data_IF_763410786585
#
_entry.id   IF_763410786585
#
_cell.length_a   1.000
_cell.length_b   1.000
_cell.length_c   1.000
_cell.angle_alpha   90.00
_cell.angle_beta   90.00
_cell.angle_gamma   90.00
#
_symmetry.space_group_name_H-M   'P 1'
#
loop_
_entity.id
_entity.type
_entity.pdbx_description
1 polymer ?
#
# COMPACT_ATOMS: atom_id res chain seq x y z
N UNK A 1 11.37 -6.58 0.65
CA UNK A 1 10.10 -5.87 1.41
C UNK A 1 8.96 -5.13 0.35
N UNK A 2 7.84 -5.36 0.91
CA UNK A 2 6.90 -4.55 0.19
C UNK A 2 6.29 -3.31 1.29
N UNK A 3 5.72 -2.38 0.41
CA UNK A 3 5.22 -1.10 0.69
C UNK A 3 3.94 -1.01 0.35
N UNK A 4 2.82 -0.86 1.30
CA UNK A 4 1.23 -0.89 0.47
C UNK A 4 1.19 -0.09 0.53
N UNK A 5 0.67 1.61 -0.20
CA UNK A 5 -0.12 3.38 0.34
C UNK A 5 -1.12 2.52 0.03
N UNK A 6 -1.86 2.84 1.65
CA UNK A 6 -3.28 3.00 1.07
C UNK A 6 -3.71 4.11 1.35
N UNK A 7 -5.16 5.15 0.50
CA UNK A 7 -4.92 5.98 0.30
C UNK A 7 -6.65 6.15 0.35
N UNK A 8 -7.21 6.76 1.65
CA UNK A 8 -8.76 6.28 1.10
C UNK A 8 -9.53 7.59 0.51
N UNK A 9 -8.65 8.70 0.28
CA UNK A 9 -9.22 10.05 -0.61
C UNK A 9 -9.59 9.32 -2.04
N UNK A 10 -8.60 8.61 -2.51
CA UNK A 10 -8.80 8.61 -4.23
C UNK A 10 -9.54 6.76 -3.98
N UNK A 11 -9.21 5.68 -2.79
CA UNK A 11 -9.98 4.70 -2.53
C UNK A 11 -8.37 3.60 -3.50
N UNK A 12 -7.13 4.46 -3.35
CA UNK A 12 -6.16 3.72 -4.24
C UNK A 12 -5.37 2.57 -3.30
N UNK A 13 -4.85 1.07 -3.63
CA UNK A 13 -4.49 0.79 -2.75
C UNK A 13 -3.00 0.07 -3.58
N UNK A 14 -1.84 0.98 -3.26
CA UNK A 14 -1.03 0.84 -4.09
C UNK A 14 0.50 -0.08 -3.76
N UNK A 15 0.68 -1.17 -3.98
CA UNK A 15 1.89 -1.70 -3.64
C UNK A 15 3.12 -1.55 -4.51
N UNK A 16 4.58 -1.36 -3.74
CA UNK A 16 5.43 -0.74 -4.02
C UNK A 16 6.89 -2.28 -3.42
N UNK A 17 7.78 -2.58 -4.69
CA UNK A 17 9.03 -2.76 -3.77
C UNK A 17 9.52 -1.52 -2.76
N UNK A 18 10.48 -1.86 -1.85
CA UNK A 18 10.61 -1.44 -1.24
C UNK A 18 12.04 -0.06 -1.84
N UNK A 19 12.68 -0.77 -2.65
CA UNK A 19 13.74 -0.10 -4.05
C UNK A 19 12.73 0.73 -5.11
N UNK A 20 11.68 0.93 -5.10
CA UNK A 20 11.02 1.79 -6.03
C UNK A 20 11.30 2.89 -5.69
N UNK A 21 11.27 4.15 -6.77
CA UNK A 21 11.62 5.45 -6.66
C UNK A 21 10.04 6.27 -6.04
N UNK A 22 9.60 5.35 -5.88
CA UNK A 22 7.76 6.16 -5.89
C UNK A 22 7.50 5.33 -4.24
N UNK A 23 8.36 4.94 -3.79
CA UNK A 23 8.17 3.88 -2.86
C UNK A 23 8.35 5.04 -1.42
N UNK A 24 8.30 5.62 -0.49
CA UNK A 24 8.41 6.49 0.47
C UNK A 24 7.44 6.73 1.93
N UNK A 25 7.51 5.41 2.43
CA UNK A 25 7.25 5.61 3.78
C UNK A 25 7.31 6.65 4.72
N UNK A 26 6.16 7.56 4.73
CA UNK A 26 6.51 8.63 5.77
C UNK A 26 5.24 8.61 6.60
N UNK A 27 5.32 9.27 7.84
CA UNK A 27 4.40 9.29 8.85
C UNK A 27 4.07 10.98 9.16
N UNK A 28 2.45 11.26 8.44
CA UNK A 28 2.11 12.23 8.65
C UNK A 28 1.11 12.40 8.90
N UNK A 29 0.50 13.42 9.35
CA UNK A 29 -0.77 14.13 9.93
C UNK A 29 -2.05 13.24 9.98
N UNK A 30 -1.84 12.96 8.94
CA UNK A 30 -3.09 12.01 7.79
C UNK A 30 -2.97 10.51 7.30
N UNK A 31 -1.34 10.45 7.19
CA UNK A 31 -1.42 9.05 6.93
C UNK A 31 0.11 8.25 7.76
N UNK A 32 -0.45 7.21 8.21
CA UNK A 32 0.54 6.73 9.39
C UNK A 32 1.19 5.47 8.50
N UNK A 33 2.51 5.42 9.45
CA UNK A 33 3.83 3.64 9.07
C UNK A 33 3.36 2.64 9.79
N UNK A 34 2.69 1.86 9.24
CA UNK A 34 2.22 0.38 10.13
C UNK A 34 1.48 0.76 10.98
N UNK A 35 0.50 1.84 10.95
CA UNK A 35 -0.71 2.10 11.32
C UNK A 35 -1.56 2.99 10.69
N UNK A 36 -2.67 3.08 10.97
CA UNK A 36 -4.12 4.02 10.15
C UNK A 36 -4.13 4.95 10.59
N UNK A 37 -4.23 6.15 9.83
CA UNK A 37 -4.73 7.67 10.13
C UNK A 37 -5.67 8.04 9.52
N UNK A 38 -6.47 9.03 9.43
CA UNK A 38 -7.74 9.48 8.44
C UNK A 38 -7.64 9.32 7.76
N UNK A 39 -6.58 9.46 6.47
CA UNK A 39 -6.40 9.48 5.14
C UNK A 39 -6.12 8.34 4.78
N UNK A 40 -5.34 6.85 5.56
CA UNK A 40 -5.37 5.93 5.15
C UNK A 40 -3.48 5.72 5.57
N UNK A 41 -2.42 4.58 5.42
CA UNK A 41 -1.92 4.40 5.95
C UNK A 41 -0.70 4.04 4.93
N UNK A 42 0.64 3.63 5.02
CA UNK A 42 1.85 2.64 4.42
C UNK A 42 1.79 1.45 5.79
N UNK A 43 1.90 0.26 5.16
CA UNK A 43 1.99 -0.96 5.38
C UNK A 43 3.09 -1.58 4.85
N UNK A 44 3.94 -2.13 5.62
CA UNK A 44 5.06 -3.56 5.51
C UNK A 44 4.86 -4.74 5.03
N UNK A 45 4.79 -5.58 4.13
CA UNK A 45 5.05 -6.95 3.84
C UNK A 45 5.89 -7.58 3.66
N UNK A 46 5.74 -8.83 3.84
CA UNK A 46 7.46 -9.96 3.48
C UNK A 46 7.06 -10.17 2.39
N UNK A 47 6.21 -10.52 1.47
CA UNK A 47 5.20 -10.99 0.30
C UNK A 47 4.29 -10.54 0.06
N UNK A 48 4.46 -10.46 -1.99
CA UNK A 48 2.94 -10.08 -2.35
C UNK A 48 1.53 -11.06 -1.52
N UNK A 49 2.23 -12.03 -1.57
CA UNK A 49 0.47 -12.21 -1.36
C UNK A 49 -0.06 -12.04 -0.18
N UNK A 50 1.38 -11.74 0.69
CA UNK A 50 0.53 -11.13 1.86
C UNK A 50 -0.44 -9.74 1.84
N UNK A 51 0.41 -8.78 1.23
CA UNK A 51 -0.19 -7.69 0.88
C UNK A 51 -1.73 -7.81 0.15
N UNK A 52 -1.88 -8.65 -1.01
CA UNK A 52 -2.87 -8.52 -1.73
C UNK A 52 -4.28 -9.04 -1.03
N UNK A 53 -3.41 -10.49 0.50
CA UNK A 53 -4.30 -10.57 1.14
C UNK A 53 -4.94 -9.96 2.14
N UNK A 54 -3.82 -8.74 2.88
CA UNK A 54 -4.31 -7.81 3.61
C UNK A 54 -5.74 -6.99 3.12
N UNK A 55 -5.56 -6.86 1.83
CA UNK A 55 -6.14 -5.71 0.91
C UNK A 55 -7.66 -6.18 0.57
N UNK A 56 -7.74 -7.27 0.42
CA UNK A 56 -8.53 -8.58 0.32
C UNK A 56 -10.09 -8.55 1.78
N UNK A 57 -8.77 -8.72 2.76
CA UNK A 57 -9.58 -8.65 4.29
C UNK A 57 -9.82 -7.40 4.92
N UNK A 58 -9.47 -5.99 3.92
CA UNK A 58 -9.83 -5.01 4.66
C UNK A 58 -10.28 -3.76 3.82
N UNK A 59 -10.44 -3.93 2.38
CA UNK A 59 -11.02 -3.44 1.43
C UNK A 59 -12.48 -2.99 1.92
N UNK A 60 -12.55 -1.64 1.30
CA UNK A 60 -14.21 -1.01 1.23
C UNK A 60 -14.66 -1.26 0.09
N UNK A 61 -15.96 -0.91 -0.30
CA UNK A 61 -16.78 -0.98 -1.59
C UNK A 61 -15.89 -0.36 -3.04
N UNK A 62 -15.55 0.75 -2.69
CA UNK A 62 -15.01 1.19 -3.55
C UNK A 62 -13.46 1.20 -3.49
N UNK A 63 -12.46 0.24 -3.21
CA UNK A 63 -11.23 0.13 -2.72
C UNK A 63 -10.51 -0.75 -4.53
N UNK A 64 -9.21 -0.11 -4.81
CA UNK A 64 -9.01 -0.03 -5.68
C UNK A 64 -7.45 -0.98 -5.39
N UNK A 65 -7.35 -2.49 -6.20
CA UNK A 65 -5.57 -2.36 -5.90
C UNK A 65 -5.26 -2.52 -7.21
N UNK A 66 -4.45 -1.78 -6.70
CA UNK A 66 -3.46 -1.13 -8.15
C UNK A 66 -1.82 -1.37 -7.69
N UNK A 67 -1.30 -2.13 -7.94
CA UNK A 67 0.22 -2.68 -7.66
C UNK A 67 1.22 -1.53 -8.62
N UNK A 68 2.01 -0.92 -8.08
CA UNK A 68 2.75 0.02 -8.98
C UNK A 68 3.37 -0.48 -10.32
N UNK A 69 3.14 0.29 -11.39
CA UNK A 69 3.43 -0.42 -12.45
C UNK A 69 4.90 0.30 -12.67
N UNK A 70 5.44 1.25 -12.11
CA UNK A 70 6.74 1.45 -12.03
C UNK A 70 8.05 0.06 -11.88
N UNK A 71 7.63 -0.22 -10.75
CA UNK A 71 8.22 -1.33 -9.52
C UNK A 71 8.28 -2.60 -10.12
N UNK A 72 6.81 -2.77 -10.60
CA UNK A 72 6.11 -3.90 -10.89
C UNK A 72 5.80 -5.07 -10.11
N UNK A 73 5.65 -4.53 -8.61
CA UNK A 73 5.94 -6.18 -7.44
C UNK A 73 5.43 -7.39 -7.58
N UNK A 74 4.68 -7.59 -8.70
CA UNK A 74 3.89 -8.97 -9.12
C UNK A 74 5.11 -9.61 -9.70
N UNK A 75 5.78 -9.35 -10.41
CA UNK A 75 7.03 -10.15 -11.27
C UNK A 75 8.12 -10.18 -10.31
N UNK A 76 8.36 -9.85 -9.29
CA UNK A 76 9.75 -10.01 -8.28
C UNK A 76 9.45 -10.93 -6.84
#
# INVERSE_FOLDING_TARGET
MYWLNIDYPTGLWKLHFESCRYCNPSETVRKGVNEFKGHGAWFSFGSFEKAELYFKENRKSDSIWQPCKTCNPKRK
#
